data_IF_202642497658
#
_entry.id   IF_202642497658
#
_cell.length_a   1.000
_cell.length_b   1.000
_cell.length_c   1.000
_cell.angle_alpha   90.00
_cell.angle_beta   90.00
_cell.angle_gamma   90.00
#
_symmetry.space_group_name_H-M   'P 1'
#
loop_
_entity.id
_entity.type
_entity.pdbx_description
1 polymer ?
#
# COMPACT_ATOMS: atom_id res chain seq x y z
N UNK A 1 -4.41 5.54 10.27
CA UNK A 1 -3.34 4.95 9.41
C UNK A 1 -2.66 4.18 10.86
N UNK A 2 -2.31 2.81 10.74
CA UNK A 2 -1.05 2.01 11.20
C UNK A 2 -0.04 1.13 10.02
N UNK A 3 0.75 1.03 10.08
CA UNK A 3 2.03 0.15 9.53
C UNK A 3 2.55 -0.99 10.98
N UNK A 4 2.37 -2.18 10.46
CA UNK A 4 2.57 -3.16 11.39
C UNK A 4 3.55 -4.27 11.19
N UNK A 5 4.72 -4.29 11.58
CA UNK A 5 5.70 -5.65 11.08
C UNK A 5 4.35 -6.55 11.45
N UNK A 6 4.82 -7.28 10.12
CA UNK A 6 4.66 -9.04 9.72
C UNK A 6 5.72 -10.37 9.24
N UNK A 7 5.48 -11.04 9.18
CA UNK A 7 6.35 -12.43 9.15
C UNK A 7 7.45 -12.03 8.08
N UNK A 8 7.08 -11.69 7.15
CA UNK A 8 7.88 -11.27 5.95
C UNK A 8 8.11 -9.74 5.30
N UNK A 9 7.29 -8.86 5.96
CA UNK A 9 6.95 -7.64 5.45
C UNK A 9 6.36 -6.44 6.63
N UNK A 10 5.30 -5.81 6.18
CA UNK A 10 4.78 -4.81 6.59
C UNK A 10 3.02 -5.11 5.87
N UNK A 11 2.32 -4.92 7.03
CA UNK A 11 0.78 -4.55 6.81
C UNK A 11 0.82 -3.08 7.02
N UNK A 12 -0.10 -2.51 5.97
CA UNK A 12 -0.58 -1.29 6.04
C UNK A 12 -2.26 -1.76 6.83
N UNK A 13 -2.81 -1.28 7.80
CA UNK A 13 -3.80 -1.24 8.21
C UNK A 13 -4.67 0.57 8.55
N UNK A 14 -5.94 0.18 8.28
CA UNK A 14 -6.22 1.83 8.95
C UNK A 14 -6.08 2.90 8.10
N UNK A 15 -5.91 3.16 6.76
CA UNK A 15 -5.33 3.69 5.79
C UNK A 15 -6.37 4.27 5.31
N UNK A 16 -7.06 5.52 5.93
CA UNK A 16 -8.66 6.19 5.59
C UNK A 16 -7.78 7.56 5.28
N UNK A 17 -8.35 8.17 4.56
CA UNK A 17 -8.13 9.80 4.21
C UNK A 17 -9.67 9.94 4.64
N UNK A 18 -9.93 11.20 5.33
CA UNK A 18 -11.46 11.67 5.49
C UNK A 18 -11.59 12.22 3.92
N UNK A 19 -13.07 11.96 3.65
CA UNK A 19 -13.52 12.76 2.37
C UNK A 19 -13.62 13.62 2.15
N UNK A 20 -13.42 14.74 3.28
CA UNK A 20 -12.69 15.96 3.35
C UNK A 20 -11.59 16.29 2.86
N UNK A 21 -10.47 15.55 2.52
CA UNK A 21 -8.96 15.94 1.93
C UNK A 21 -8.96 14.46 0.66
N UNK A 22 -9.81 13.86 0.28
CA UNK A 22 -9.64 13.51 -1.12
C UNK A 22 -9.52 14.20 -2.32
N UNK A 23 -8.29 13.91 -3.11
CA UNK A 23 -8.04 14.47 -4.53
C UNK A 23 -7.30 15.59 -4.03
N UNK A 24 -6.61 15.57 -3.15
CA UNK A 24 -5.42 16.81 -2.94
C UNK A 24 -4.31 15.77 -2.73
N UNK A 25 -3.80 14.92 -3.19
CA UNK A 25 -2.77 14.63 -3.01
C UNK A 25 -1.94 14.21 -1.69
N UNK A 26 -2.27 14.19 -0.77
CA UNK A 26 -2.00 13.54 0.73
C UNK A 26 -2.11 12.06 0.66
N UNK A 27 -2.51 11.34 0.15
CA UNK A 27 -2.82 10.00 0.34
C UNK A 27 -1.15 9.57 -0.50
N UNK A 28 -1.12 10.17 -1.81
CA UNK A 28 -0.27 9.56 -2.36
C UNK A 28 0.73 10.22 -1.65
N UNK A 29 1.20 11.65 -0.68
CA UNK A 29 2.40 11.78 -0.32
C UNK A 29 2.60 10.74 0.86
N UNK A 30 1.91 10.48 1.29
CA UNK A 30 1.76 9.54 2.39
C UNK A 30 2.55 7.83 1.91
N UNK A 31 1.73 7.38 0.62
CA UNK A 31 1.79 6.36 0.51
C UNK A 31 4.01 6.13 0.14
N UNK A 32 3.96 7.26 -0.91
CA UNK A 32 5.41 7.72 -1.31
C UNK A 32 6.28 7.11 0.20
N UNK A 33 6.13 8.07 0.85
CA UNK A 33 6.95 7.47 2.01
C UNK A 33 7.11 6.65 2.38
N UNK A 34 5.80 5.67 2.77
CA UNK A 34 5.78 4.38 3.56
C UNK A 34 6.83 3.78 2.19
N UNK A 35 6.23 3.71 1.05
CA UNK A 35 6.75 2.48 -0.05
C UNK A 35 8.72 3.06 0.20
N UNK A 36 9.13 4.23 0.18
CA UNK A 36 10.39 4.91 0.20
C UNK A 36 11.09 3.66 1.37
N UNK A 37 10.66 4.00 2.35
CA UNK A 37 11.32 3.19 3.51
C UNK A 37 10.92 1.94 3.44
N UNK A 38 9.69 0.92 2.62
CA UNK A 38 9.90 0.04 2.81
C UNK A 38 10.87 -0.87 1.67
N UNK A 39 10.99 -0.26 0.70
CA UNK A 39 11.68 -0.27 -0.16
C UNK A 39 13.62 -0.62 0.78
N UNK A 40 13.70 0.46 0.89
CA UNK A 40 15.38 0.62 1.63
C UNK A 40 15.34 -0.61 2.80
N UNK A 41 14.39 -0.62 3.39
CA UNK A 41 14.27 -2.25 4.08
C UNK A 41 14.33 -3.46 3.42
N UNK A 42 13.90 -3.54 2.20
CA UNK A 42 13.68 -4.72 1.35
C UNK A 42 12.38 -5.54 1.74
N UNK A 43 11.60 -4.82 2.53
CA UNK A 43 10.37 -5.76 2.92
C UNK A 43 8.68 -4.87 1.96
N UNK A 44 8.25 -5.68 1.63
CA UNK A 44 6.73 -5.73 0.95
C UNK A 44 5.72 -4.88 1.99
N UNK A 45 5.23 -4.36 1.10
CA UNK A 45 3.88 -4.04 1.66
C UNK A 45 2.79 -4.69 1.15
N UNK A 46 1.66 -5.13 2.95
CA UNK A 46 0.35 -5.92 1.83
C UNK A 46 -0.98 -4.75 2.71
N UNK A 47 -1.86 -4.70 2.25
CA UNK A 47 -3.11 -4.13 2.37
C UNK A 47 -4.47 -4.80 2.24
N UNK A 48 -5.55 -4.63 2.73
CA UNK A 48 -7.08 -5.16 2.12
C UNK A 48 -7.43 -3.80 1.98
N UNK A 49 -8.76 -4.24 1.03
CA UNK A 49 -9.41 -2.82 0.72
C UNK A 49 -11.03 -3.77 0.18
N UNK A 50 -11.89 -2.88 1.15
CA UNK A 50 -13.19 -3.28 0.71
C UNK A 50 -13.54 -3.12 -0.74
N UNK A 51 -14.49 -4.61 -0.80
CA UNK A 51 -14.77 -4.99 -2.16
C UNK A 51 -15.95 -3.53 -2.84
N UNK A 52 -15.48 -3.00 -4.05
CA UNK A 52 -16.37 -2.05 -4.73
C UNK A 52 -15.49 -0.56 -4.10
N UNK A 53 -14.76 -0.69 -3.32
CA UNK A 53 -13.98 0.70 -3.12
C UNK A 53 -13.14 1.20 -3.97
N UNK A 54 -13.49 2.62 -4.33
CA UNK A 54 -12.82 3.09 -5.45
C UNK A 54 -11.10 3.65 -5.41
N UNK A 55 -10.96 3.07 -3.72
CA UNK A 55 -9.48 2.83 -3.07
C UNK A 55 -8.96 1.93 -3.73
N UNK A 56 -9.35 1.27 -4.68
CA UNK A 56 -8.63 -0.13 -5.26
C UNK A 56 -7.52 0.44 -6.41
N UNK A 57 -8.11 1.36 -7.20
CA UNK A 57 -7.27 2.01 -8.28
C UNK A 57 -6.33 3.00 -7.94
N UNK A 58 -6.75 3.53 -6.73
CA UNK A 58 -6.11 4.27 -6.18
C UNK A 58 -4.23 3.36 -5.41
N UNK A 59 -4.41 2.39 -4.39
CA UNK A 59 -3.42 1.80 -4.42
C UNK A 59 -2.63 1.04 -5.46
N UNK A 60 -3.59 0.46 -6.82
CA UNK A 60 -2.82 -0.06 -7.74
C UNK A 60 -2.14 0.87 -8.78
N UNK A 61 -2.10 2.39 -8.97
CA UNK A 61 -1.45 3.24 -9.59
C UNK A 61 0.34 3.76 -8.81
N UNK A 62 -0.07 3.02 -7.39
CA UNK A 62 0.91 3.06 -6.35
C UNK A 62 1.67 1.69 -6.33
N UNK A 63 1.72 0.92 -7.49
CA UNK A 63 2.74 -0.28 -7.41
C UNK A 63 1.77 -1.55 -6.50
N UNK A 64 0.70 -1.74 -6.08
CA UNK A 64 0.56 -2.40 -5.77
C UNK A 64 -0.25 -3.36 -5.88
N UNK A 65 0.08 -4.75 -6.22
CA UNK A 65 -0.62 -5.94 -7.12
C UNK A 65 -1.90 -6.38 -6.47
N UNK A 66 -3.30 -6.73 -7.15
CA UNK A 66 -4.09 -7.94 -6.58
C UNK A 66 -3.59 -9.05 -5.90
N UNK A 67 -4.08 -9.93 -5.29
CA UNK A 67 -3.52 -11.16 -4.47
C UNK A 67 -4.52 -12.06 -4.82
N UNK A 68 -5.12 -11.82 -3.93
CA UNK A 68 -6.47 -13.23 -3.35
C UNK A 68 -7.98 -11.76 -3.32
N UNK A 69 -8.93 -12.35 -3.08
CA UNK A 69 -9.93 -11.48 -2.12
C UNK A 69 -10.93 -12.67 -1.46
N UNK A 70 -11.14 -11.96 -0.23
CA UNK A 70 -11.74 -12.32 0.98
C UNK A 70 -13.31 -12.03 0.76
N UNK A 71 -14.65 -12.61 1.42
CA UNK A 71 -15.89 -12.24 1.09
C UNK A 71 -16.01 -10.68 1.17
N UNK A 72 -15.41 -9.62 2.26
CA UNK A 72 -15.32 -8.68 2.18
C UNK A 72 -14.47 -7.89 1.24
N UNK A 73 -12.95 -7.90 1.59
CA UNK A 73 -11.81 -7.16 1.20
C UNK A 73 -11.56 -7.61 -0.41
N UNK A 74 -10.50 -7.06 -1.00
CA UNK A 74 -9.49 -7.30 -2.46
C UNK A 74 -8.37 -7.15 -1.53
N UNK A 75 -7.12 -8.21 -1.34
CA UNK A 75 -6.19 -8.12 -1.02
C UNK A 75 -4.70 -7.57 -1.58
N UNK A 76 -4.00 -6.97 -1.94
CA UNK A 76 -3.10 -6.36 -2.37
C UNK A 76 -1.68 -6.54 -1.52
N UNK A 77 -0.56 -6.67 -2.12
CA UNK A 77 0.70 -6.40 -2.25
C UNK A 77 1.75 -5.60 -3.03
N UNK A 78 2.84 -4.97 -2.65
CA UNK A 78 3.62 -4.00 -3.22
C UNK A 78 5.01 -5.26 -3.11
N UNK A 79 5.50 -5.20 -3.49
CA UNK A 79 6.64 -5.72 -3.33
C UNK A 79 7.92 -4.59 -3.39
N UNK A 80 9.48 -4.68 -2.55
CA UNK A 80 10.09 -3.52 -2.48
C UNK A 80 10.45 -3.78 -4.23
N UNK A 81 10.74 -2.56 -4.67
CA UNK A 81 11.65 -2.42 -5.89
C UNK A 81 13.19 -2.70 -5.60
N UNK A 82 13.33 -3.44 -6.35
CA UNK A 82 15.05 -3.96 -6.73
C UNK A 82 15.87 -2.66 -7.26
N UNK A 83 16.48 -1.82 -6.00
CA UNK A 83 17.17 -0.86 -6.47
C UNK A 83 18.21 -1.69 -7.01
N UNK A 84 18.70 -1.33 -8.45
CA UNK A 84 19.77 -2.03 -8.83
C UNK A 84 20.45 -0.54 -8.36
N UNK A 85 21.18 -1.43 -7.82
CA UNK A 85 22.78 -0.30 -7.18
C UNK A 85 23.39 -0.41 -8.04
N UNK A 86 23.42 0.36 -9.03
CA UNK A 86 24.30 1.14 -10.16
C UNK A 86 25.90 0.73 -10.13
N UNK A 87 26.22 -0.05 -10.90
CA UNK A 87 27.38 -0.60 -11.37
C UNK A 87 28.44 0.21 -11.22
#
# INVERSE_FOLDING_TARGET
MALKPADDGLVLEHFYLDDTVQGRGVGGSVLRLLTTEADAAAKPIRLGVLKGSPAARFYQRHGFAWTHDEPFDDYFVRWPDTVSVGA
#
